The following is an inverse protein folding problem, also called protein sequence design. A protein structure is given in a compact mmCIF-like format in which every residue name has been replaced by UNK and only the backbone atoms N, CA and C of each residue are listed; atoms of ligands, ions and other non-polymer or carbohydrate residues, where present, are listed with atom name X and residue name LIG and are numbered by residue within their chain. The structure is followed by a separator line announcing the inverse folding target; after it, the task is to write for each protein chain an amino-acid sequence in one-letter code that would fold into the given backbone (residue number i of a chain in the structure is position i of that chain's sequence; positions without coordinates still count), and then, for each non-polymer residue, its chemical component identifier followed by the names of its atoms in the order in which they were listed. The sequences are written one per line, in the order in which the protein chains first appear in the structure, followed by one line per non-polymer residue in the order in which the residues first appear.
data_IF_580717566570
#
_entry.id   IF_580717566570
#
_cell.length_a   1.000
_cell.length_b   1.000
_cell.length_c   1.000
_cell.angle_alpha   90.00
_cell.angle_beta   90.00
_cell.angle_gamma   90.00
#
_symmetry.space_group_name_H-M   'P 1'
#
loop_
_entity.id
_entity.type
_entity.pdbx_description
1 polymer ?
#
# COMPACT_ATOMS: atom_id res chain seq x y z
N UNK A 1 -20.29 6.00 42.08
CA UNK A 1 -20.75 4.22 41.81
C UNK A 1 -20.97 4.44 40.27
N UNK A 2 -22.03 5.28 40.12
CA UNK A 2 -22.94 4.83 38.52
C UNK A 2 -21.76 5.92 37.67
N UNK A 3 -21.53 6.84 37.88
CA UNK A 3 -20.25 7.86 37.07
C UNK A 3 -18.95 7.23 36.65
N UNK A 4 -18.52 6.48 37.56
CA UNK A 4 -17.19 5.73 37.33
C UNK A 4 -17.30 4.68 36.86
N UNK A 5 -18.57 3.88 36.94
CA UNK A 5 -18.65 2.58 35.39
C UNK A 5 -19.08 3.11 34.37
N UNK A 6 -19.54 4.45 34.17
CA UNK A 6 -19.51 4.77 32.54
C UNK A 6 -18.64 5.41 32.98
N UNK A 7 -17.66 5.74 32.84
CA UNK A 7 -16.14 6.84 32.72
C UNK A 7 -15.61 5.27 32.26
N UNK A 8 -15.28 4.18 33.40
CA UNK A 8 -14.19 3.19 32.88
C UNK A 8 -14.97 2.38 31.78
N UNK A 9 -16.46 2.37 31.34
CA UNK A 9 -16.79 1.55 30.02
C UNK A 9 -16.58 2.40 28.67
N UNK A 10 -16.33 4.11 29.21
CA UNK A 10 -15.93 4.82 28.14
C UNK A 10 -14.63 4.95 27.54
N UNK A 11 -13.68 4.94 28.24
CA UNK A 11 -12.61 4.73 28.56
C UNK A 11 -12.04 3.54 27.75
N UNK A 12 -12.65 2.46 28.62
CA UNK A 12 -12.21 0.73 27.58
C UNK A 12 -12.57 1.23 26.24
N UNK A 13 -13.92 1.63 26.11
CA UNK A 13 -14.52 1.85 24.07
C UNK A 13 -13.24 2.35 23.12
N UNK A 14 -12.84 3.64 24.08
CA UNK A 14 -11.90 4.55 23.55
C UNK A 14 -10.45 3.48 23.03
N UNK A 15 -9.90 2.66 23.80
CA UNK A 15 -9.05 1.93 23.98
C UNK A 15 -9.03 1.31 22.84
N UNK A 16 -10.22 0.47 23.07
CA UNK A 16 -10.46 -0.58 21.92
C UNK A 16 -10.40 0.07 20.83
N UNK A 17 -11.17 0.96 20.25
CA UNK A 17 -10.98 2.06 19.47
C UNK A 17 -9.87 2.15 18.63
N UNK A 18 -9.38 2.79 19.80
CA UNK A 18 -7.48 3.11 19.40
C UNK A 18 -6.87 1.46 18.84
N UNK A 19 -6.72 0.31 19.76
CA UNK A 19 -6.37 -0.63 19.12
C UNK A 19 -6.77 -1.00 17.89
N UNK A 20 -8.00 -1.14 17.81
CA UNK A 20 -7.98 -1.70 16.19
C UNK A 20 -7.87 -0.46 15.22
N UNK A 21 -8.01 0.44 15.31
CA UNK A 21 -7.22 1.73 14.21
C UNK A 21 -5.79 1.60 13.68
N UNK A 22 -5.20 1.04 14.85
CA UNK A 22 -3.81 0.59 14.68
C UNK A 22 -3.44 -0.82 13.92
N UNK A 23 -4.38 -1.19 14.21
CA UNK A 23 -4.24 -3.05 13.59
C UNK A 23 -5.05 -2.70 12.49
N UNK A 24 -5.69 -1.82 11.77
CA UNK A 24 -6.19 -1.75 10.44
C UNK A 24 -5.25 -0.98 10.05
N UNK A 25 -4.59 0.29 10.57
CA UNK A 25 -3.39 0.29 9.58
C UNK A 25 -2.55 -0.12 9.42
N UNK A 26 -1.66 -1.10 10.39
CA UNK A 26 -1.02 -1.85 10.01
C UNK A 26 -1.03 -3.02 9.30
N UNK A 27 -2.07 -3.74 9.22
CA UNK A 27 -2.28 -4.33 8.08
C UNK A 27 -2.37 -3.81 6.69
N UNK A 28 -3.25 -2.85 6.62
CA UNK A 28 -3.01 -1.97 5.08
C UNK A 28 -1.16 -1.61 4.64
N UNK A 29 -0.51 -1.21 5.49
CA UNK A 29 0.90 -0.98 5.48
C UNK A 29 1.54 -2.24 5.06
N UNK A 30 0.77 -3.57 5.48
CA UNK A 30 2.08 -4.30 5.55
C UNK A 30 1.21 -5.33 3.94
N UNK A 31 0.30 -4.78 3.84
CA UNK A 31 -0.61 -5.19 2.66
C UNK A 31 0.47 -4.65 1.41
N UNK A 32 0.79 -3.08 1.43
CA UNK A 32 1.50 -2.64 0.41
C UNK A 32 2.50 -2.92 0.41
N UNK A 33 3.57 -3.20 1.75
CA UNK A 33 4.55 -3.75 1.83
C UNK A 33 5.09 -5.01 0.70
N UNK A 34 4.11 -5.86 1.10
CA UNK A 34 4.24 -7.08 0.13
C UNK A 34 3.96 -6.89 -1.03
N UNK A 35 3.24 -6.59 -2.18
CA UNK A 35 2.87 -5.47 -3.10
C UNK A 35 4.39 -4.83 -3.65
N UNK A 36 5.11 -4.71 -3.20
CA UNK A 36 6.43 -3.84 -3.52
C UNK A 36 7.39 -4.98 -3.76
N UNK A 37 7.81 -4.59 -4.90
CA UNK A 37 9.39 -6.08 -5.23
C UNK A 37 10.67 -5.93 -5.14
N UNK A 38 10.73 -5.16 -3.77
CA UNK A 38 12.50 -4.15 -3.92
C UNK A 38 13.68 -5.64 -3.67
N UNK A 39 12.69 -6.86 -3.30
CA UNK A 39 14.19 -8.30 -3.85
C UNK A 39 14.58 -8.50 -5.19
N UNK A 40 13.86 -7.93 -5.96
CA UNK A 40 14.33 -8.38 -7.32
C UNK A 40 14.70 -7.19 -8.10
N UNK A 41 15.86 -7.88 -9.52
CA UNK A 41 16.60 -6.55 -9.92
C UNK A 41 15.56 -5.79 -10.56
N UNK A 42 16.10 -4.40 -10.91
CA UNK A 42 15.35 -3.96 -11.94
C UNK A 42 15.75 -3.86 -13.02
N UNK A 43 14.49 -4.00 -14.16
CA UNK A 43 14.28 -4.27 -15.83
C UNK A 43 15.52 -2.97 -16.38
N UNK A 44 15.77 -3.20 -17.22
CA UNK A 44 16.32 -1.93 -18.12
C UNK A 44 15.68 -1.91 -19.24
N UNK A 45 14.75 -2.55 -19.34
CA UNK A 45 13.59 -2.51 -20.78
C UNK A 45 12.16 -2.83 -19.98
N UNK A 46 11.53 -1.93 -20.57
CA UNK A 46 10.07 -2.81 -20.27
C UNK A 46 9.50 -3.56 -20.59
N UNK A 47 8.59 -4.16 -19.75
CA UNK A 47 8.10 -5.80 -20.35
C UNK A 47 6.73 -5.43 -21.49
N UNK A 48 6.08 -4.17 -21.24
CA UNK A 48 4.68 -4.00 -21.60
C UNK A 48 5.30 -3.23 -23.10
N UNK A 49 6.29 -2.42 -23.19
CA UNK A 49 6.32 -1.52 -24.40
C UNK A 49 7.87 -2.03 -25.14
N UNK A 50 8.86 -2.44 -24.54
CA UNK A 50 10.64 -2.74 -24.87
C UNK A 50 11.13 -1.10 -24.37
N UNK A 51 10.80 0.07 -24.34
CA UNK A 51 11.08 1.47 -24.16
C UNK A 51 12.22 1.11 -22.58
N UNK A 52 13.40 1.85 -22.71
CA UNK A 52 14.21 2.03 -21.90
C UNK A 52 13.80 2.43 -20.75
N UNK A 53 14.36 1.72 -19.85
CA UNK A 53 13.96 1.96 -18.15
C UNK A 53 15.22 2.88 -17.72
N UNK A 54 15.22 4.35 -17.60
CA UNK A 54 15.90 5.30 -17.17
C UNK A 54 16.47 4.78 -15.85
N UNK A 55 17.91 4.82 -15.57
CA UNK A 55 18.40 4.35 -14.33
C UNK A 55 17.97 5.15 -12.84
N UNK A 56 17.48 6.38 -13.30
CA UNK A 56 16.72 7.14 -12.02
C UNK A 56 15.50 6.96 -11.42
N UNK A 57 14.71 5.84 -12.43
CA UNK A 57 13.59 5.45 -12.13
C UNK A 57 13.95 3.96 -11.50
N UNK A 58 14.70 2.79 -11.98
CA UNK A 58 15.34 2.17 -11.15
C UNK A 58 15.82 2.42 -9.94
N UNK A 59 16.45 3.57 -10.12
CA UNK A 59 16.63 3.90 -8.34
C UNK A 59 15.54 4.39 -7.16
N UNK A 60 14.89 4.92 -8.13
CA UNK A 60 13.25 5.40 -7.48
C UNK A 60 12.29 4.19 -7.35
N UNK A 61 12.60 3.40 -7.47
CA UNK A 61 11.77 2.30 -7.72
C UNK A 61 12.82 0.49 -7.66
N UNK A 62 13.38 0.18 -6.63
CA UNK A 62 13.99 -1.14 -6.88
C UNK A 62 13.14 -2.31 -6.96
N UNK A 63 12.97 -2.97 -8.40
CA UNK A 63 12.56 -4.05 -8.77
C UNK A 63 11.54 -3.41 -10.00
N UNK A 64 11.85 -2.27 -10.15
CA UNK A 64 10.71 -1.67 -11.53
C UNK A 64 10.71 -2.94 -12.73
N UNK A 65 9.80 -3.03 -13.29
CA UNK A 65 9.87 -3.67 -14.27
C UNK A 65 8.98 -3.31 -15.89
N UNK A 66 8.16 -1.75 -15.54
CA UNK A 66 7.33 -1.37 -16.12
C UNK A 66 7.84 0.60 -16.58
N UNK A 67 8.19 1.00 -17.76
CA UNK A 67 8.28 2.35 -17.90
C UNK A 67 7.03 2.98 -16.98
N UNK A 68 7.21 4.48 -16.61
CA UNK A 68 6.35 5.15 -16.06
C UNK A 68 5.08 5.37 -16.59
N UNK A 69 4.73 5.70 -17.64
CA UNK A 69 3.87 5.97 -18.37
C UNK A 69 2.99 4.29 -18.38
N UNK A 70 3.78 3.18 -19.03
CA UNK A 70 3.10 1.73 -19.02
C UNK A 70 2.51 1.55 -17.28
N UNK A 71 3.65 2.27 -16.12
CA UNK A 71 2.85 2.11 -14.82
C UNK A 71 1.86 2.38 -14.96
N UNK A 72 1.77 3.69 -15.21
CA UNK A 72 0.10 4.83 -14.90
C UNK A 72 -0.80 3.87 -15.28
N UNK A 73 -0.65 3.28 -16.24
CA UNK A 73 -2.13 3.02 -17.32
C UNK A 73 -2.46 1.86 -16.54
N UNK A 74 -1.34 0.87 -16.22
CA UNK A 74 -1.46 -0.42 -15.25
C UNK A 74 -2.04 -0.10 -13.84
N UNK A 75 -1.54 1.23 -13.05
CA UNK A 75 -2.31 1.13 -11.78
C UNK A 75 -3.85 2.15 -12.08
N UNK A 76 -4.11 2.84 -13.14
CA UNK A 76 -5.24 3.26 -13.66
C UNK A 76 -6.30 2.26 -13.75
N UNK A 77 -5.80 1.39 -14.69
CA UNK A 77 -6.86 -0.03 -14.35
C UNK A 77 -6.83 -1.01 -13.74
N UNK A 78 -6.61 -0.82 -12.60
CA UNK A 78 -6.12 -1.82 -11.37
C UNK A 78 -6.71 -1.01 -10.43
N UNK A 79 -7.05 0.47 -10.48
CA UNK A 79 -7.95 0.91 -9.50
C UNK A 79 -9.69 0.81 -9.82
N UNK A 80 -9.61 0.78 -10.97
CA UNK A 80 -11.09 0.75 -11.64
C UNK A 80 -11.68 -0.96 -11.31
N UNK A 81 -10.51 -1.94 -11.63
CA UNK A 81 -11.04 -3.13 -11.38
C UNK A 81 -11.72 -3.71 -9.71
N UNK A 82 -10.73 -2.93 -8.87
CA UNK A 82 -10.69 -2.61 -7.36
C UNK A 82 -11.89 -2.33 -6.64
N UNK A 83 -12.67 -0.99 -7.32
CA UNK A 83 -13.62 -0.48 -6.86
C UNK A 83 -14.99 -1.06 -7.50
N UNK A 84 -14.78 -2.39 -8.45
CA UNK A 84 -16.25 -2.75 -8.79
C UNK A 84 -16.06 -4.30 -8.28
N UNK A 85 -15.93 -5.16 -7.78
CA UNK A 85 -15.68 -6.18 -7.05
C UNK A 85 -16.07 -5.80 -5.46
#
# INVERSE_FOLDING_TARGET
MSVEWKKMSEDLNDELAQASTAQLTQRGIDAIRLRLRTGEPSKDACECCAADIPPARQRAVPGVRFCTRCQEVSEKKSRHIAAGR
#
